data_IF_583818322309
#
_entry.id   IF_583818322309
#
_cell.length_a   1.000
_cell.length_b   1.000
_cell.length_c   1.000
_cell.angle_alpha   90.00
_cell.angle_beta   90.00
_cell.angle_gamma   90.00
#
_symmetry.space_group_name_H-M   'P 1'
#
loop_
_entity.id
_entity.type
_entity.pdbx_description
1 polymer ?
#
# COMPACT_ATOMS: atom_id res chain seq x y z
N UNK A 1 -18.25 -17.26 17.08
CA UNK A 1 -16.33 -17.87 17.02
C UNK A 1 -16.03 -18.61 15.95
N UNK A 2 -15.11 -18.45 15.90
CA UNK A 2 -14.58 -19.37 14.44
C UNK A 2 -15.16 -20.66 14.50
N UNK A 3 -14.93 -21.75 13.08
CA UNK A 3 -15.04 -22.53 13.39
C UNK A 3 -13.71 -23.62 13.21
N UNK A 4 -14.21 -24.97 14.01
CA UNK A 4 -12.73 -25.73 14.50
C UNK A 4 -11.62 -25.61 13.58
N UNK A 5 -12.25 -26.02 12.21
CA UNK A 5 -11.62 -26.35 11.05
C UNK A 5 -11.09 -24.65 10.86
N UNK A 6 -11.50 -23.89 10.65
CA UNK A 6 -10.36 -22.70 10.73
C UNK A 6 -9.56 -21.95 11.55
N UNK A 7 -9.43 -23.01 12.41
CA UNK A 7 -8.35 -22.68 13.74
C UNK A 7 -7.01 -23.51 13.27
N UNK A 8 -6.96 -24.89 12.15
CA UNK A 8 -5.79 -25.12 11.58
C UNK A 8 -4.37 -24.16 11.31
N UNK A 9 -3.91 -24.38 12.09
CA UNK A 9 -2.59 -23.71 12.10
C UNK A 9 -1.37 -24.27 11.15
N UNK A 10 -1.28 -23.92 10.05
CA UNK A 10 -0.74 -24.65 8.83
C UNK A 10 1.03 -23.66 9.26
N UNK A 11 2.10 -24.54 8.99
CA UNK A 11 3.38 -23.35 9.31
C UNK A 11 4.13 -24.11 8.24
N UNK A 12 4.35 -22.90 7.46
CA UNK A 12 5.30 -22.60 6.27
C UNK A 12 6.21 -21.49 6.95
N UNK A 13 7.88 -22.40 6.18
CA UNK A 13 9.01 -21.36 6.26
C UNK A 13 8.72 -20.42 4.79
N UNK A 14 9.21 -19.03 5.41
CA UNK A 14 9.29 -18.36 4.38
C UNK A 14 10.51 -17.51 4.13
N UNK A 15 11.33 -17.41 3.40
CA UNK A 15 12.64 -16.85 3.22
C UNK A 15 12.71 -15.18 2.46
N UNK A 16 13.30 -14.35 3.01
CA UNK A 16 13.18 -12.70 2.82
C UNK A 16 14.52 -12.06 3.54
N UNK A 17 14.82 -10.71 3.00
CA UNK A 17 16.31 -10.08 3.21
C UNK A 17 15.87 -10.23 4.59
N UNK A 18 16.99 -9.75 5.29
CA UNK A 18 17.38 -8.93 6.55
C UNK A 18 16.42 -7.91 6.94
N UNK A 19 16.76 -7.00 5.61
CA UNK A 19 15.30 -5.48 6.00
C UNK A 19 14.24 -5.97 6.11
N UNK A 20 13.84 -6.55 5.02
CA UNK A 20 12.36 -7.16 5.20
C UNK A 20 11.93 -7.51 6.91
N UNK A 21 12.84 -8.47 7.36
CA UNK A 21 12.50 -9.22 8.31
C UNK A 21 12.83 -8.38 9.26
N UNK A 22 13.78 -7.23 9.59
CA UNK A 22 13.74 -6.29 10.38
C UNK A 22 12.84 -4.97 10.50
N UNK A 23 12.27 -4.71 9.29
CA UNK A 23 10.94 -4.18 9.19
C UNK A 23 10.08 -4.28 10.01
N UNK A 24 9.62 -6.37 9.99
CA UNK A 24 8.18 -6.64 10.11
C UNK A 24 8.36 -6.79 12.26
N UNK A 25 9.88 -6.67 11.93
CA UNK A 25 10.03 -7.03 14.05
C UNK A 25 10.01 -5.79 14.44
N UNK A 26 10.30 -4.21 13.56
CA UNK A 26 9.87 -2.99 14.27
C UNK A 26 8.40 -2.78 14.53
N UNK A 27 8.05 -2.84 13.26
CA UNK A 27 6.19 -2.70 13.26
C UNK A 27 5.75 -4.00 14.47
N UNK A 28 6.23 -4.90 14.74
CA UNK A 28 5.75 -6.16 15.58
C UNK A 28 6.01 -5.36 16.90
N UNK A 29 6.88 -4.84 17.40
CA UNK A 29 7.33 -4.01 18.48
C UNK A 29 6.24 -2.63 18.86
N UNK A 30 6.39 -1.88 18.02
CA UNK A 30 5.38 -0.66 17.64
C UNK A 30 4.29 -0.87 18.03
N UNK A 31 3.55 -2.27 17.58
CA UNK A 31 2.13 -2.39 17.27
C UNK A 31 1.88 -3.37 18.85
N UNK A 32 2.92 -3.50 19.36
CA UNK A 32 2.97 -4.76 20.60
C UNK A 32 2.27 -6.22 20.41
N UNK A 33 2.50 -6.88 19.01
CA UNK A 33 1.94 -7.93 18.52
C UNK A 33 3.31 -8.42 17.99
N UNK A 34 3.15 -10.34 17.78
CA UNK A 34 4.08 -10.71 17.50
C UNK A 34 4.35 -10.68 15.95
N UNK A 35 5.76 -10.76 15.60
CA UNK A 35 5.94 -10.96 13.53
C UNK A 35 5.03 -11.62 12.85
N UNK A 36 5.17 -12.92 13.48
CA UNK A 36 3.67 -13.45 12.90
C UNK A 36 2.67 -12.75 12.46
N UNK A 37 2.02 -12.43 13.04
CA UNK A 37 0.36 -11.40 13.45
C UNK A 37 0.58 -10.15 12.17
N UNK A 38 2.08 -10.02 12.40
CA UNK A 38 2.07 -8.32 11.25
C UNK A 38 2.23 -9.49 10.03
N UNK A 39 2.86 -10.48 9.53
CA UNK A 39 3.24 -11.56 8.52
C UNK A 39 2.01 -11.86 8.15
N UNK A 40 0.89 -12.23 8.71
CA UNK A 40 -0.53 -12.61 8.51
C UNK A 40 -1.06 -11.57 7.76
N UNK A 41 -1.07 -10.76 8.80
CA UNK A 41 -1.71 -9.73 8.12
C UNK A 41 -1.73 -8.93 6.76
N UNK A 42 -0.31 -8.77 6.70
CA UNK A 42 0.48 -8.79 5.63
C UNK A 42 0.01 -9.67 4.21
N UNK A 43 0.07 -10.66 4.77
CA UNK A 43 -0.39 -11.90 3.70
C UNK A 43 -2.18 -11.63 3.55
N UNK A 44 -2.91 -11.73 4.35
CA UNK A 44 -4.50 -11.23 4.49
C UNK A 44 -4.41 -9.77 3.43
N UNK A 45 -4.54 -9.97 2.39
CA UNK A 45 -5.20 -8.85 1.42
C UNK A 45 -6.59 -9.48 0.81
N UNK A 46 -7.78 -8.65 1.68
CA UNK A 46 -8.79 -8.84 1.47
C UNK A 46 -9.52 -9.06 0.23
N UNK A 47 -8.78 -8.71 -1.00
CA UNK A 47 -8.79 -8.81 -2.40
C UNK A 47 -7.60 -9.31 -3.12
N UNK A 48 -7.87 -10.27 -4.33
CA UNK A 48 -6.49 -10.37 -5.24
C UNK A 48 -6.88 -9.51 -6.25
N UNK A 49 -7.68 -8.48 -5.84
CA UNK A 49 -7.94 -7.40 -7.27
C UNK A 49 -6.64 -6.33 -7.11
N UNK A 50 -5.90 -6.64 -8.33
CA UNK A 50 -4.76 -5.78 -8.33
C UNK A 50 -4.95 -4.46 -9.09
N UNK A 51 -6.61 -3.70 -8.68
CA UNK A 51 -6.96 -2.70 -9.16
C UNK A 51 -6.37 -1.96 -8.35
N UNK A 52 -5.75 -0.65 -8.90
CA UNK A 52 -5.06 0.14 -8.24
C UNK A 52 -6.11 0.96 -7.22
N UNK A 53 -5.69 0.97 -5.75
CA UNK A 53 -6.81 2.12 -4.80
C UNK A 53 -7.58 3.36 -5.53
N UNK A 54 -8.56 3.49 -5.52
CA UNK A 54 -9.22 4.58 -6.66
C UNK A 54 -8.12 6.05 -5.94
N UNK A 55 -7.32 6.03 -4.96
CA UNK A 55 -6.52 6.98 -4.85
C UNK A 55 -5.11 6.94 -6.14
N UNK A 56 -4.81 5.45 -6.62
CA UNK A 56 -3.67 5.83 -7.40
C UNK A 56 -4.48 5.80 -8.66
N UNK A 57 -5.26 5.02 -8.66
CA UNK A 57 -5.29 5.64 -10.15
C UNK A 57 -6.36 7.43 -10.40
N UNK A 58 -6.53 7.88 -9.27
CA UNK A 58 -6.46 9.40 -9.80
C UNK A 58 -5.12 10.07 -9.87
N UNK A 59 -4.12 9.83 -8.68
CA UNK A 59 -2.96 10.15 -8.86
C UNK A 59 -2.36 9.48 -10.62
N UNK A 60 -2.25 9.19 -11.57
CA UNK A 60 -1.68 8.19 -12.33
C UNK A 60 -2.98 9.23 -13.42
N UNK A 61 -4.20 9.66 -13.62
CA UNK A 61 -4.89 10.57 -14.25
C UNK A 61 -4.25 11.84 -13.55
N UNK A 62 -4.00 12.46 -12.83
CA UNK A 62 -3.07 13.60 -12.54
C UNK A 62 -2.49 13.69 -13.15
N UNK A 63 -1.15 12.89 -13.34
CA UNK A 63 -0.27 12.81 -13.87
C UNK A 63 -0.43 12.65 -15.35
N UNK A 64 -1.11 12.14 -15.85
CA UNK A 64 -0.99 12.25 -17.19
C UNK A 64 -1.69 13.42 -17.67
N UNK A 65 -2.42 13.64 -17.03
CA UNK A 65 -3.12 15.31 -17.20
C UNK A 65 -1.80 16.28 -17.45
N UNK A 66 -1.59 16.69 -16.25
CA UNK A 66 -0.39 17.18 -15.83
C UNK A 66 0.69 17.22 -17.84
N UNK A 67 1.04 15.96 -17.85
CA UNK A 67 2.17 15.89 -18.67
C UNK A 67 1.33 16.38 -19.98
N UNK A 68 0.30 16.21 -20.51
CA UNK A 68 -0.75 16.19 -21.64
C UNK A 68 -0.43 17.69 -21.97
N UNK A 69 -0.83 18.48 -20.68
CA UNK A 69 -1.31 19.99 -20.33
C UNK A 69 -0.10 20.87 -20.55
N UNK A 70 1.55 19.91 -19.72
CA UNK A 70 2.90 20.56 -19.66
C UNK A 70 2.89 21.39 -21.08
N UNK A 71 3.05 20.85 -22.18
CA UNK A 71 3.26 20.69 -23.53
C UNK A 71 2.38 22.44 -24.10
N UNK A 72 1.36 22.54 -23.78
CA UNK A 72 0.78 23.40 -24.06
C UNK A 72 0.70 24.24 -22.79
N UNK A 73 1.03 24.68 -21.72
CA UNK A 73 1.04 25.31 -20.80
C UNK A 73 2.05 24.77 -19.41
N UNK A 74 2.61 25.44 -19.12
CA UNK A 74 3.56 24.98 -18.15
C UNK A 74 3.36 25.46 -16.81
N UNK A 75 2.50 26.66 -16.78
CA UNK A 75 1.76 27.29 -15.40
C UNK A 75 0.76 26.30 -14.86
N UNK A 76 -0.52 26.12 -15.69
CA UNK A 76 -1.33 25.09 -15.85
C UNK A 76 -1.37 23.97 -15.05
N UNK A 77 -0.05 23.55 -15.47
CA UNK A 77 -0.02 21.78 -14.87
C UNK A 77 0.57 22.06 -13.88
N UNK A 78 1.46 23.07 -13.80
CA UNK A 78 2.30 22.92 -11.93
C UNK A 78 0.84 23.27 -11.23
N UNK A 79 0.06 23.96 -11.01
CA UNK A 79 -1.53 24.00 -10.54
C UNK A 79 -1.95 22.72 -10.27
N UNK A 80 -2.06 22.19 -11.59
CA UNK A 80 -2.73 20.95 -11.63
C UNK A 80 -2.24 19.75 -10.79
N UNK A 81 -0.47 19.98 -11.06
CA UNK A 81 -0.10 19.02 -9.83
C UNK A 81 -0.25 19.66 -8.27
N UNK A 82 -0.06 21.02 -7.83
CA UNK A 82 -0.23 21.18 -6.81
C UNK A 82 -1.67 20.61 -5.80
N UNK A 83 -2.72 20.80 -7.02
CA UNK A 83 -4.08 20.41 -6.81
C UNK A 83 -4.17 19.07 -6.56
N UNK A 84 -3.56 18.60 -7.58
CA UNK A 84 -3.34 16.57 -7.18
C UNK A 84 -2.92 16.54 -6.03
N UNK A 85 -1.63 16.83 -6.02
CA UNK A 85 -0.50 16.13 -4.56
C UNK A 85 -1.67 17.05 -2.96
N UNK A 86 -2.33 17.98 -3.14
CA UNK A 86 -3.59 18.58 -1.96
C UNK A 86 -4.46 17.31 -1.92
N UNK A 87 -4.90 16.42 -2.83
CA UNK A 87 -5.57 15.49 -2.84
C UNK A 87 -5.45 14.12 -2.25
N UNK A 88 -3.73 14.04 -1.82
CA UNK A 88 -2.82 13.09 -1.74
C UNK A 88 -2.72 12.91 -0.37
N UNK A 89 -2.19 14.20 -0.19
CA UNK A 89 -2.02 14.87 1.62
C UNK A 89 -2.31 14.77 2.83
N UNK A 90 -3.89 14.38 2.86
CA UNK A 90 -4.77 14.03 4.08
C UNK A 90 -4.62 12.95 4.57
#
# INVERSE_FOLDING_TARGET
>A
MRKPEEKKTVRKTVLMTEALSNEIEEEAKDRGIKPNAVMNERLKHPGSDNKPSFMAAVQDFTNEAVKKLEKYSEQEAKELEKAGNKLWTY
#
